data_IF_160954263807
#
_entry.id   IF_160954263807
#
_cell.length_a   1.000
_cell.length_b   1.000
_cell.length_c   1.000
_cell.angle_alpha   90.00
_cell.angle_beta   90.00
_cell.angle_gamma   90.00
#
_symmetry.space_group_name_H-M   'P 1'
#
loop_
_entity.id
_entity.type
_entity.pdbx_description
1 polymer ?
#
# COMPACT_ATOMS: atom_id res chain seq x y z
N UNK A 1 -9.11 13.98 -32.24
CA UNK A 1 -10.09 12.72 -32.22
C UNK A 1 -9.67 12.99 -30.76
N UNK A 2 -11.02 12.68 -29.50
CA UNK A 2 -10.89 12.63 -28.54
C UNK A 2 -11.22 11.11 -28.22
N UNK A 3 -9.92 10.55 -27.35
CA UNK A 3 -9.83 9.04 -26.99
C UNK A 3 -10.54 9.40 -25.41
N UNK A 4 -11.85 8.73 -25.40
CA UNK A 4 -12.36 8.49 -23.90
C UNK A 4 -11.22 7.24 -23.37
N UNK A 5 -10.59 7.43 -22.49
CA UNK A 5 -9.88 6.56 -21.87
C UNK A 5 -10.84 5.88 -21.03
N UNK A 6 -10.91 4.49 -21.30
CA UNK A 6 -12.05 3.48 -20.51
C UNK A 6 -11.57 4.11 -19.44
N UNK A 7 -11.88 3.80 -18.37
CA UNK A 7 -11.83 3.91 -16.82
C UNK A 7 -11.67 2.11 -16.60
N UNK A 8 -10.89 1.88 -15.65
CA UNK A 8 -10.17 0.22 -14.93
C UNK A 8 -11.76 0.04 -14.54
N UNK A 9 -12.07 -1.24 -14.94
CA UNK A 9 -13.45 -2.43 -14.73
C UNK A 9 -12.92 -1.97 -13.18
N UNK A 10 -14.37 -2.66 -12.28
CA UNK A 10 -14.60 -2.55 -10.95
C UNK A 10 -14.13 -3.85 -10.47
N UNK A 11 -13.52 -4.97 -11.05
CA UNK A 11 -13.13 -6.22 -10.48
C UNK A 11 -11.92 -6.28 -10.60
N UNK A 12 -10.99 -5.41 -11.69
CA UNK A 12 -9.13 -4.81 -11.83
C UNK A 12 -9.07 -3.78 -10.66
N UNK A 13 -10.12 -2.75 -10.57
CA UNK A 13 -9.91 -1.70 -9.65
C UNK A 13 -9.96 -2.38 -8.15
N UNK A 14 -10.47 -3.07 -7.71
CA UNK A 14 -10.45 -3.42 -6.24
C UNK A 14 -9.18 -4.77 -6.00
N UNK A 15 -8.50 -4.48 -6.53
CA UNK A 15 -6.93 -4.79 -6.47
C UNK A 15 -5.84 -3.83 -6.59
N UNK A 16 -6.18 -2.68 -7.03
CA UNK A 16 -5.36 -1.63 -6.58
C UNK A 16 -5.14 -0.49 -5.30
N UNK A 17 -4.14 -0.84 -5.02
CA UNK A 17 -3.42 -0.15 -3.60
C UNK A 17 -3.23 1.77 -4.40
N UNK A 18 -2.52 2.02 -5.42
CA UNK A 18 -1.99 2.74 -6.38
C UNK A 18 -2.01 2.99 -7.39
N UNK A 19 -2.30 4.01 -8.45
CA UNK A 19 -2.80 4.95 -8.16
C UNK A 19 -4.35 5.16 -8.01
N UNK A 20 -5.31 6.06 -7.79
CA UNK A 20 -6.41 5.98 -7.60
C UNK A 20 -7.34 5.28 -9.14
N UNK A 21 -8.03 4.03 -9.58
CA UNK A 21 -7.86 3.51 -10.72
C UNK A 21 -9.35 4.61 -11.35
N UNK A 22 -10.17 5.21 -10.86
CA UNK A 22 -11.00 6.18 -11.57
C UNK A 22 -10.38 7.27 -11.54
N UNK A 23 -9.28 7.91 -10.98
CA UNK A 23 -8.60 9.05 -11.20
C UNK A 23 -8.14 9.70 -12.31
N UNK A 24 -7.47 10.87 -12.30
CA UNK A 24 -6.75 11.05 -13.66
C UNK A 24 -5.20 10.82 -13.85
N UNK A 25 -4.89 10.58 -12.81
CA UNK A 25 -3.32 10.19 -12.73
C UNK A 25 -3.28 8.77 -13.11
N UNK A 26 -1.92 8.97 -14.04
CA UNK A 26 -1.74 7.16 -14.61
C UNK A 26 -0.19 7.18 -14.92
N UNK A 27 0.20 6.28 -14.98
CA UNK A 27 1.61 5.86 -15.31
C UNK A 27 2.12 4.75 -16.55
N UNK A 28 2.67 5.33 -17.52
CA UNK A 28 2.84 4.74 -18.73
C UNK A 28 3.87 3.55 -18.55
N UNK A 29 4.61 3.43 -17.53
CA UNK A 29 5.95 3.15 -17.03
C UNK A 29 5.83 2.14 -15.55
N UNK A 30 5.94 0.64 -15.39
CA UNK A 30 6.46 0.41 -13.65
C UNK A 30 6.60 0.81 -13.06
N UNK A 31 7.85 1.82 -13.34
CA UNK A 31 8.86 2.66 -12.81
C UNK A 31 8.50 3.88 -11.56
N UNK A 32 7.39 4.32 -13.15
CA UNK A 32 6.79 5.92 -12.37
C UNK A 32 5.89 5.58 -11.75
N UNK A 33 5.18 4.08 -11.99
CA UNK A 33 3.85 3.71 -10.50
C UNK A 33 4.50 3.38 -8.96
N UNK A 34 6.10 2.78 -9.40
CA UNK A 34 6.39 2.18 -7.93
C UNK A 34 7.05 3.64 -7.40
N UNK A 35 7.65 4.76 -8.20
CA UNK A 35 8.38 6.01 -7.59
C UNK A 35 6.52 6.22 -7.11
N UNK A 36 5.41 6.73 -7.92
CA UNK A 36 4.76 7.57 -6.93
C UNK A 36 4.09 6.73 -5.98
N UNK A 37 3.75 5.70 -6.07
CA UNK A 37 3.22 4.81 -4.94
C UNK A 37 4.34 5.22 -3.34
N UNK A 38 5.94 5.08 -3.41
CA UNK A 38 6.81 5.54 -2.66
C UNK A 38 6.87 6.76 -2.49
N UNK A 39 6.99 7.86 -2.93
CA UNK A 39 6.95 9.32 -2.31
C UNK A 39 5.72 9.49 -1.83
N UNK A 40 4.91 9.24 -2.95
CA UNK A 40 3.55 10.18 -2.45
C UNK A 40 2.51 9.16 -1.54
N UNK A 41 1.99 7.91 -1.75
CA UNK A 41 1.35 7.37 -0.92
C UNK A 41 2.24 6.92 0.76
N UNK A 42 3.54 6.31 0.76
CA UNK A 42 4.10 5.46 1.11
C UNK A 42 5.17 7.03 2.46
N UNK A 43 5.32 7.82 1.54
CA UNK A 43 5.83 8.73 1.60
C UNK A 43 7.17 8.64 1.73
N UNK A 44 8.13 7.70 1.23
CA UNK A 44 9.82 7.68 1.43
C UNK A 44 9.81 9.17 0.81
N UNK A 45 11.42 9.41 1.30
CA UNK A 45 12.06 11.28 1.25
C UNK A 45 12.81 11.19 0.26
N UNK A 46 14.18 9.56 0.18
CA UNK A 46 15.35 9.58 -0.97
C UNK A 46 15.07 8.15 -1.21
N UNK A 47 13.83 7.58 -1.59
CA UNK A 47 13.83 6.25 -2.24
C UNK A 47 14.73 5.68 -3.08
N UNK A 48 15.46 4.69 -2.60
CA UNK A 48 16.57 3.69 -3.39
C UNK A 48 15.26 2.50 -4.41
N UNK A 49 15.73 2.10 -5.63
CA UNK A 49 14.61 1.58 -6.52
C UNK A 49 15.76 0.32 -6.59
N UNK A 50 15.41 -0.87 -6.56
CA UNK A 50 15.61 -2.04 -7.42
C UNK A 50 15.73 -2.04 -8.65
N UNK A 51 16.62 -3.35 -9.21
CA UNK A 51 15.62 -3.69 -10.75
C UNK A 51 14.98 -4.33 -10.89
N UNK A 52 13.50 -3.92 -11.80
CA UNK A 52 12.82 -4.58 -12.21
C UNK A 52 12.52 -6.37 -12.23
N UNK A 53 12.17 -7.38 -11.43
CA UNK A 53 11.52 -8.40 -11.00
C UNK A 53 10.67 -8.94 -11.95
N UNK A 54 10.93 -9.45 -13.66
CA UNK A 54 9.69 -9.37 -14.33
C UNK A 54 9.23 -10.98 -13.69
N UNK A 55 7.70 -10.66 -13.57
CA UNK A 55 6.75 -12.05 -12.96
C UNK A 55 6.23 -12.68 -14.64
N UNK A 56 4.47 -12.00 -15.20
CA UNK A 56 4.50 -12.08 -16.35
C UNK A 56 4.89 -11.00 -17.04
N UNK A 57 4.25 -10.76 -18.85
CA UNK A 57 4.55 -9.67 -19.95
C UNK A 57 4.26 -8.29 -19.07
N UNK A 58 2.68 -8.54 -18.08
CA UNK A 58 2.34 -7.48 -17.64
C UNK A 58 2.71 -7.12 -15.91
N UNK A 59 3.23 -7.64 -15.30
CA UNK A 59 3.81 -7.48 -14.24
C UNK A 59 5.18 -7.93 -13.81
N UNK A 60 5.48 -7.57 -12.73
CA UNK A 60 6.58 -7.71 -11.63
C UNK A 60 6.67 -7.02 -10.12
N UNK A 61 7.68 -7.20 -9.50
CA UNK A 61 8.22 -6.67 -8.45
C UNK A 61 9.44 -5.99 -8.75
N UNK A 62 9.24 -4.63 -7.91
CA UNK A 62 10.47 -4.09 -7.40
C UNK A 62 11.10 -4.09 -5.87
N UNK A 63 12.02 -4.11 -5.73
CA UNK A 63 12.25 -3.87 -3.94
C UNK A 63 12.96 -2.30 -3.81
N UNK A 64 12.16 -1.66 -3.25
CA UNK A 64 12.55 -0.17 -2.62
C UNK A 64 12.81 -0.20 -1.07
N UNK A 65 13.69 0.67 -0.97
CA UNK A 65 14.06 1.29 0.41
C UNK A 65 13.89 2.66 0.47
N UNK A 66 13.64 3.22 1.83
CA UNK A 66 13.58 4.93 2.13
C UNK A 66 14.74 5.28 1.82
N UNK A 67 16.37 4.37 1.97
CA UNK A 67 17.76 5.24 1.61
C UNK A 67 18.49 4.34 1.52
N UNK A 68 19.67 4.73 0.98
CA UNK A 68 20.50 3.61 0.48
C UNK A 68 20.93 2.86 1.18
N UNK A 69 21.27 3.43 2.52
CA UNK A 69 21.95 2.91 3.73
C UNK A 69 21.11 2.51 5.33
N UNK A 70 19.41 2.85 5.05
CA UNK A 70 18.74 2.58 6.39
C UNK A 70 17.30 2.36 5.85
N UNK A 71 16.53 1.70 6.28
CA UNK A 71 15.27 0.87 6.04
C UNK A 71 15.46 -0.27 5.92
N UNK A 72 14.20 -0.88 6.07
CA UNK A 72 14.03 -2.73 5.42
C UNK A 72 13.54 -2.22 4.21
N UNK A 73 13.90 -3.63 3.29
CA UNK A 73 13.31 -3.81 1.88
C UNK A 73 12.01 -3.80 1.70
N UNK A 74 11.28 -3.12 1.17
CA UNK A 74 9.80 -3.11 0.64
C UNK A 74 9.88 -3.66 -0.33
N UNK A 75 9.17 -4.72 -1.10
CA UNK A 75 8.97 -4.99 -2.40
C UNK A 75 7.04 -4.85 -2.84
N UNK A 76 7.59 -4.17 -3.74
CA UNK A 76 6.27 -3.57 -4.57
C UNK A 76 5.52 -4.00 -5.64
N UNK A 77 4.71 -4.37 -5.76
CA UNK A 77 3.92 -5.38 -6.98
C UNK A 77 2.81 -4.65 -7.30
N UNK A 78 3.77 -4.78 -9.06
CA UNK A 78 3.16 -4.06 -10.10
C UNK A 78 2.14 -4.49 -11.35
N UNK A 79 1.34 -4.10 -11.76
CA UNK A 79 1.13 -4.68 -12.62
C UNK A 79 0.15 -3.73 -13.95
N UNK A 80 0.61 -3.89 -15.32
CA UNK A 80 0.04 -2.79 -16.42
C UNK A 80 -1.51 -3.63 -16.69
N UNK A 81 -2.29 -2.76 -16.23
CA UNK A 81 -4.07 -3.57 -16.28
C UNK A 81 -4.96 -3.62 -17.30
N UNK A 82 -6.19 -3.80 -18.10
CA UNK A 82 -6.74 -3.81 -19.38
C UNK A 82 -6.76 -2.49 -19.81
N UNK A 83 -6.69 -1.06 -19.59
CA UNK A 83 -6.74 0.07 -19.88
C UNK A 83 -5.60 0.30 -20.51
N UNK A 84 -3.87 -0.27 -19.94
CA UNK A 84 -2.68 -0.15 -20.52
C UNK A 84 -2.34 0.35 -19.70
N UNK A 85 -2.39 1.05 -18.36
CA UNK A 85 -1.28 2.02 -17.45
C UNK A 85 -1.01 0.93 -16.42
N UNK A 86 -0.16 1.14 -15.23
CA UNK A 86 0.77 1.08 -14.60
C UNK A 86 -0.35 0.98 -12.77
N UNK A 87 -0.08 -0.20 -12.22
CA UNK A 87 -0.69 0.07 -10.96
C UNK A 87 -0.11 -0.84 -9.78
N UNK A 88 -0.28 -0.22 -8.73
CA UNK A 88 0.45 -1.18 -7.45
C UNK A 88 -0.63 -1.93 -7.20
N UNK A 89 -0.61 -2.80 -7.06
CA UNK A 89 -0.94 -4.35 -6.68
C UNK A 89 -1.03 -4.24 -5.37
N UNK A 90 0.11 -4.20 -4.33
CA UNK A 90 0.54 -4.42 -2.92
C UNK A 90 1.95 -3.99 -2.43
N UNK A 91 2.47 -3.66 -1.18
CA UNK A 91 3.64 -3.87 -0.90
C UNK A 91 3.75 -5.03 0.01
N UNK A 92 5.25 -5.59 0.36
CA UNK A 92 5.45 -6.40 1.26
C UNK A 92 6.69 -6.24 1.37
N UNK A 93 6.79 -6.78 3.00
CA UNK A 93 8.06 -6.26 3.74
C UNK A 93 8.20 -7.39 4.65
N UNK A 94 10.07 -7.80 4.97
CA UNK A 94 9.89 -9.15 6.41
C UNK A 94 9.60 -8.72 7.68
N UNK A 95 9.51 -7.38 7.83
CA UNK A 95 9.65 -6.91 8.93
C UNK A 95 7.85 -6.84 9.25
N UNK A 96 7.18 -6.33 8.70
CA UNK A 96 5.35 -6.44 8.67
C UNK A 96 4.98 -7.71 8.05
N UNK A 97 3.99 -8.20 8.12
CA UNK A 97 3.04 -9.32 7.79
C UNK A 97 1.42 -9.32 7.86
N UNK A 98 1.10 -8.31 6.99
CA UNK A 98 -0.78 -8.55 7.21
C UNK A 98 -1.09 -9.64 7.25
N UNK A 99 -2.03 -10.21 7.96
CA UNK A 99 -3.02 -11.08 7.47
C UNK A 99 -4.13 -10.83 7.24
N UNK A 100 -4.89 -9.81 8.23
CA UNK A 100 -6.01 -8.93 7.81
C UNK A 100 -6.52 -7.51 7.86
N UNK A 101 -7.36 -6.94 6.92
CA UNK A 101 -8.13 -7.73 5.83
C UNK A 101 -7.23 -8.02 4.86
N UNK A 102 -7.81 -9.79 4.03
CA UNK A 102 -7.24 -9.81 2.76
C UNK A 102 -7.19 -8.99 2.03
N UNK A 103 -6.26 -9.00 0.55
CA UNK A 103 -6.52 -8.01 -0.08
C UNK A 103 -7.40 -8.12 -0.85
N UNK A 104 -8.41 -6.72 -1.28
CA UNK A 104 -9.37 -6.84 -2.02
C UNK A 104 -10.54 -7.01 -1.58
N UNK A 105 -10.75 -7.13 0.22
CA UNK A 105 -11.50 -7.94 0.90
C UNK A 105 -12.59 -6.36 1.09
N UNK A 106 -13.95 -6.68 0.98
CA UNK A 106 -14.62 -6.09 1.64
C UNK A 106 -14.56 -5.25 3.11
N UNK A 107 -14.55 -4.01 3.47
CA UNK A 107 -14.26 -3.53 4.89
C UNK A 107 -15.89 -2.54 5.19
N UNK A 108 -15.97 -2.47 6.41
CA UNK A 108 -17.11 -1.55 6.94
C UNK A 108 -16.18 -1.19 8.68
N UNK A 109 -16.41 0.03 8.54
CA UNK A 109 -15.91 0.92 9.98
C UNK A 109 -16.48 0.41 11.46
N UNK A 110 -15.50 0.05 12.32
CA UNK A 110 -14.20 -0.11 12.20
C UNK A 110 -13.92 -1.31 11.74
N UNK A 111 -12.74 -1.27 10.69
CA UNK A 111 -11.87 -2.64 10.40
C UNK A 111 -11.24 -3.24 11.01
N UNK A 112 -11.09 -4.52 11.48
CA UNK A 112 -10.40 -5.57 12.34
C UNK A 112 -8.92 -5.32 11.12
N UNK A 113 -7.73 -5.30 11.79
CA UNK A 113 -6.31 -5.76 11.33
C UNK A 113 -5.72 -6.17 12.17
N UNK A 114 -4.86 -7.48 11.45
CA UNK A 114 -4.15 -8.80 12.17
C UNK A 114 -3.02 -8.85 11.49
N UNK A 115 -2.34 -9.54 11.93
CA UNK A 115 -0.67 -9.55 10.93
C UNK A 115 0.50 -9.90 12.25
N UNK A 116 1.60 -10.26 11.67
CA UNK A 116 2.87 -10.23 12.54
C UNK A 116 3.76 -9.20 12.24
N UNK A 117 4.55 -8.60 13.06
CA UNK A 117 5.28 -7.47 12.56
C UNK A 117 6.77 -7.77 13.76
N UNK A 118 7.67 -7.34 13.02
CA UNK A 118 9.01 -6.99 13.98
C UNK A 118 9.05 -5.47 13.64
N UNK A 119 8.64 -4.57 14.49
CA UNK A 119 9.27 -2.95 14.42
C UNK A 119 10.22 -2.39 16.22
N UNK A 120 10.52 -1.47 15.31
CA UNK A 120 10.86 -0.38 16.52
C UNK A 120 9.86 0.04 18.23
N UNK A 121 10.37 -0.38 19.02
CA UNK A 121 9.21 -0.91 20.45
C UNK A 121 8.26 -1.55 20.00
N UNK A 122 8.18 -2.41 19.37
CA UNK A 122 6.62 -3.51 18.70
C UNK A 122 5.53 -2.58 18.12
N UNK A 123 5.89 -1.19 17.25
CA UNK A 123 5.01 -0.02 17.34
C UNK A 123 4.68 -0.47 15.57
N UNK A 124 3.56 -0.21 14.82
CA UNK A 124 3.12 -0.49 13.43
C UNK A 124 2.36 0.28 13.73
N UNK A 125 2.30 1.37 13.03
CA UNK A 125 1.20 2.67 12.40
C UNK A 125 0.39 1.98 11.03
N UNK A 126 -0.98 1.74 11.17
CA UNK A 126 -1.87 1.56 10.31
C UNK A 126 -2.57 2.85 9.60
N UNK A 127 -2.19 3.46 8.25
CA UNK A 127 -3.05 4.16 8.08
C UNK A 127 -4.12 3.96 7.05
N UNK A 128 -5.06 3.70 6.22
CA UNK A 128 -6.49 3.88 5.25
C UNK A 128 -6.60 5.32 4.02
N UNK A 129 -6.57 4.60 3.38
CA UNK A 129 -6.80 5.83 2.42
C UNK A 129 -7.96 5.46 1.18
N UNK A 130 -8.74 6.33 0.81
CA UNK A 130 -9.94 5.76 0.05
C UNK A 130 -9.06 6.97 -1.34
N UNK A 131 -9.49 5.78 -2.09
CA UNK A 131 -9.12 6.36 -3.76
C UNK A 131 -10.42 7.34 -4.04
N UNK A 132 -9.49 8.81 -5.02
CA UNK A 132 -10.23 9.82 -4.79
C UNK A 132 -9.81 10.68 -3.58
N UNK A 133 -9.55 10.54 -2.63
CA UNK A 133 -9.08 11.57 -1.58
C UNK A 133 -7.27 11.51 -1.41
N UNK A 134 -6.76 12.54 -1.25
CA UNK A 134 -5.22 12.58 -0.48
C UNK A 134 -4.97 12.81 0.72
N UNK A 135 -5.79 12.64 1.40
CA UNK A 135 -6.06 12.36 3.16
C UNK A 135 -6.58 11.47 3.43
N UNK A 136 -5.26 10.50 4.71
CA UNK A 136 -6.16 9.34 5.42
C UNK A 136 -7.43 9.65 6.00
N UNK A 137 -8.37 8.82 5.58
CA UNK A 137 -9.47 8.93 6.30
C UNK A 137 -9.58 7.48 7.43
N UNK A 138 -8.93 7.13 7.87
CA UNK A 138 -8.57 6.08 8.92
C UNK A 138 -7.34 5.81 9.40
N UNK A 139 -7.15 6.38 10.86
CA UNK A 139 -5.43 5.64 11.81
C UNK A 139 -5.42 4.89 12.59
N UNK A 140 -4.78 3.97 13.04
CA UNK A 140 -4.09 3.20 14.38
C UNK A 140 -3.18 3.26 14.98
N UNK A 141 -2.58 3.17 15.68
CA UNK A 141 -1.42 2.14 16.06
C UNK A 141 -1.87 0.84 16.78
N UNK A 142 -0.88 -0.02 16.36
CA UNK A 142 -0.83 -1.40 16.84
C UNK A 142 0.41 -2.20 17.19
N UNK A 143 0.11 -3.11 17.88
CA UNK A 143 1.09 -3.37 19.07
C UNK A 143 1.45 -4.90 18.35
N UNK A 144 2.83 -5.42 17.81
CA UNK A 144 3.32 -6.19 17.15
C UNK A 144 4.65 -6.66 18.15
N UNK A 145 5.62 -7.31 17.82
CA UNK A 145 6.97 -7.42 18.24
C UNK A 145 7.85 -7.03 17.94
N UNK A 146 9.19 -6.91 18.80
CA UNK A 146 9.99 -5.42 19.42
C UNK A 146 11.75 -6.33 18.87
N UNK A 147 11.59 -7.84 18.63
CA UNK A 147 12.54 -8.73 18.13
C UNK A 147 12.27 -9.97 17.53
N UNK A 148 13.03 -10.59 16.93
CA UNK A 148 13.05 -11.74 16.53
C UNK A 148 12.52 -12.91 16.89
N UNK A 149 11.59 -13.35 16.82
CA UNK A 149 10.99 -13.80 15.52
C UNK A 149 9.75 -12.86 15.42
N UNK A 150 8.92 -12.28 14.31
CA UNK A 150 7.94 -11.89 14.57
C UNK A 150 6.28 -12.31 15.26
N UNK A 151 6.09 -11.25 15.74
CA UNK A 151 4.74 -11.96 16.82
C UNK A 151 3.68 -10.89 16.23
N UNK A 152 2.87 -11.58 16.55
CA UNK A 152 1.31 -11.17 16.08
C UNK A 152 0.67 -10.03 17.02
N UNK A 153 0.27 -9.00 16.04
CA UNK A 153 -0.57 -7.82 16.45
C UNK A 153 -1.69 -7.58 15.69
N UNK A 154 -2.69 -6.93 16.51
CA UNK A 154 -4.33 -7.05 16.32
C UNK A 154 -4.55 -6.03 16.79
N UNK A 155 -5.56 -4.97 15.94
CA UNK A 155 -6.23 -3.37 16.24
C UNK A 155 -7.39 -3.56 15.44
N UNK A 156 -7.92 -2.18 15.75
CA UNK A 156 -9.09 -1.80 15.02
C UNK A 156 -8.93 -0.43 14.26
N UNK A 157 -9.25 -0.10 12.83
CA UNK A 157 -8.99 0.99 12.11
C UNK A 157 -10.24 1.41 12.15
N UNK A 158 -10.92 2.52 12.80
CA UNK A 158 -11.97 3.50 12.40
C UNK A 158 -11.71 4.92 11.00
N UNK A 159 -12.44 4.76 10.44
CA UNK A 159 -12.68 5.39 9.41
C UNK A 159 -13.93 6.13 8.90
N UNK A 160 -13.86 6.99 8.34
CA UNK A 160 -14.67 8.34 7.56
C UNK A 160 -14.97 7.28 6.52
N UNK A 161 -16.43 6.90 6.02
CA UNK A 161 -16.97 7.03 5.07
C UNK A 161 -17.14 8.42 4.13
N UNK A 162 -16.51 8.12 2.96
CA UNK A 162 -15.92 9.01 1.66
C UNK A 162 -16.97 9.15 0.79
N UNK A 163 -17.94 7.86 0.32
CA UNK A 163 -18.62 7.27 -0.75
C UNK A 163 -17.22 7.09 -2.03
N UNK A 164 -16.17 6.27 -1.61
CA UNK A 164 -15.37 5.90 -2.42
C UNK A 164 -15.65 4.53 -2.00
N UNK A 165 -15.79 3.56 -3.58
CA UNK A 165 -15.26 1.88 -3.22
C UNK A 165 -14.32 1.38 -3.23
N UNK A 166 -13.10 1.99 -3.29
CA UNK A 166 -11.80 1.19 -3.09
C UNK A 166 -10.92 1.88 -2.20
N UNK A 167 -9.55 1.70 -1.92
CA UNK A 167 -8.94 2.09 -1.63
C UNK A 167 -7.83 1.37 -0.85
N UNK A 168 -7.16 1.52 -0.19
CA UNK A 168 -5.54 0.70 0.89
C UNK A 168 -5.25 1.36 2.38
N UNK A 169 -5.28 -0.05 2.63
CA UNK A 169 -4.80 0.15 3.82
C UNK A 169 -3.08 -0.17 3.91
N UNK A 170 -2.10 0.86 4.38
CA UNK A 170 -0.99 1.10 4.52
C UNK A 170 -0.28 0.52 6.06
N UNK A 171 0.58 -0.45 5.94
CA UNK A 171 0.87 -0.75 7.46
C UNK A 171 2.58 -0.05 7.15
N UNK A 172 3.08 0.78 8.48
CA UNK A 172 4.11 1.25 8.45
C UNK A 172 5.01 1.58 9.47
N UNK A 173 6.47 0.84 10.09
CA UNK A 173 7.66 1.48 10.77
C UNK A 173 7.77 2.65 10.48
N UNK A 174 8.10 3.25 11.97
CA UNK A 174 9.00 4.57 11.56
C UNK A 174 10.19 4.47 12.13
N UNK A 175 11.10 4.78 11.52
CA UNK A 175 13.01 5.03 12.10
C UNK A 175 12.61 6.36 12.89
N UNK A 176 13.49 5.39 14.30
CA UNK A 176 13.42 6.26 15.89
C UNK A 176 14.57 7.33 15.86
N UNK A 177 14.72 7.05 14.57
CA UNK A 177 16.37 8.08 14.36
C UNK A 177 15.48 9.42 14.22
N UNK A 178 14.38 9.65 13.06
CA UNK A 178 14.11 10.70 12.50
C UNK A 178 12.72 11.08 12.32
N UNK A 179 12.22 9.70 12.44
CA UNK A 179 11.06 9.78 11.62
C UNK A 179 10.37 9.39 10.13
N UNK A 180 11.73 9.25 9.51
CA UNK A 180 11.18 8.76 8.64
C UNK A 180 10.91 7.34 8.40
N UNK A 181 9.99 6.92 7.02
CA UNK A 181 8.95 5.79 7.16
C UNK A 181 10.96 4.63 6.89
N UNK A 182 10.78 3.67 7.71
CA UNK A 182 11.74 2.29 7.73
C UNK A 182 11.30 1.22 7.03
N UNK A 183 9.99 0.64 6.77
CA UNK A 183 9.37 0.04 6.06
C UNK A 183 7.49 0.02 5.88
N UNK A 184 7.08 -0.49 5.00
CA UNK A 184 5.83 -0.36 4.52
C UNK A 184 5.30 -2.24 4.16
N UNK A 185 3.99 -2.19 4.08
CA UNK A 185 3.66 -3.24 3.65
C UNK A 185 1.54 -2.39 3.23
N UNK A 186 1.28 -2.93 2.03
CA UNK A 186 0.46 -2.27 1.74
C UNK A 186 -0.82 -3.21 0.88
N UNK A 187 -2.17 -3.03 1.21
CA UNK A 187 -3.10 -4.50 1.02
C UNK A 187 -4.29 -3.36 0.31
N UNK A 188 -4.62 -3.44 -0.45
CA UNK A 188 -6.37 -2.87 -1.59
C UNK A 188 -7.04 -3.71 -0.68
N UNK A 189 -8.09 -2.63 -0.80
CA UNK A 189 -9.70 -2.91 0.24
C UNK A 189 -10.35 -2.46 -0.74
N UNK A 190 -11.72 -3.03 -0.36
CA UNK A 190 -13.22 -2.45 -1.07
C UNK A 190 -13.84 -2.34 0.54
N UNK A 191 -14.77 -0.90 -0.01
CA UNK A 191 -15.94 -0.43 1.01
C UNK A 191 -16.96 -1.30 0.78
N UNK A 192 -17.44 -1.33 1.94
CA UNK A 192 -19.46 -2.03 1.96
C UNK A 192 -19.82 -0.74 1.47
N UNK A 193 -20.70 -0.82 0.35
CA UNK A 193 -21.98 0.02 0.55
C UNK A 193 -22.55 0.52 1.61
N UNK A 194 -23.00 1.25 2.14
CA UNK A 194 -24.29 1.86 3.33
C UNK A 194 -25.03 1.70 2.83
#
# INVERSE_FOLDING_TARGET
>A
MNTSATALPAAEAKNVVWPNPAGSLRYSTAEEAVQGFAEELVGFSDPVYGDVQQGDARSGEVEIRNDATSGAVTTVMFRQMSDGFFYILGAVSSEIEPAMPAAGAAISSPVTVTGKSRAFEAVVNVHLYAHGTSARIGEAVVMGGSAAPLEPFTGSVTFTDTGAATGALVFLEYSAKDGSVYTAAAVPVSFEEN
#
